data_IF_062603145845
#
_entry.id   IF_062603145845
#
_cell.length_a   1.000
_cell.length_b   1.000
_cell.length_c   1.000
_cell.angle_alpha   90.00
_cell.angle_beta   90.00
_cell.angle_gamma   90.00
#
_symmetry.space_group_name_H-M   'P 1'
#
loop_
_entity.id
_entity.type
_entity.pdbx_description
1 polymer ?
#
# COMPACT_ATOMS: atom_id res chain seq x y z
N UNK A 1 -46.91 -10.57 5.21
CA UNK A 1 -45.90 -9.21 5.19
C UNK A 1 -44.46 -9.21 5.28
N UNK A 2 -44.34 -9.50 4.21
CA UNK A 2 -42.77 -9.41 4.07
C UNK A 2 -42.55 -8.87 2.47
N UNK A 3 -42.43 -7.26 3.26
CA UNK A 3 -42.24 -6.34 1.80
C UNK A 3 -41.52 -4.89 2.77
N UNK A 4 -40.36 -4.73 2.24
CA UNK A 4 -39.62 -3.20 2.36
C UNK A 4 -38.31 -3.42 3.62
N UNK A 5 -37.24 -3.65 3.33
CA UNK A 5 -36.33 -2.51 3.83
C UNK A 5 -34.77 -3.47 3.38
N UNK A 6 -35.03 -4.11 2.33
CA UNK A 6 -33.70 -4.10 1.88
C UNK A 6 -33.62 -3.17 0.59
N UNK A 7 -33.25 -2.37 0.54
CA UNK A 7 -33.41 -0.80 -0.22
C UNK A 7 -31.82 -0.81 -0.23
N UNK A 8 -31.27 -1.15 -1.14
CA UNK A 8 -29.56 -0.62 -2.24
C UNK A 8 -28.84 -0.39 -0.53
N UNK A 9 -28.39 -1.52 -0.65
CA UNK A 9 -26.58 -1.51 -0.51
C UNK A 9 -25.92 -0.98 -1.75
N UNK A 10 -25.91 0.24 -1.62
CA UNK A 10 -24.81 0.42 -2.72
C UNK A 10 -23.33 -0.30 -1.70
N UNK A 11 -23.12 -0.91 -2.66
CA UNK A 11 -21.41 -1.59 -2.27
C UNK A 11 -20.90 -0.03 -2.62
N UNK A 12 -20.99 0.57 -1.31
CA UNK A 12 -19.59 1.42 -1.44
C UNK A 12 -18.65 0.83 -1.55
N UNK A 13 -17.93 0.72 -2.50
CA UNK A 13 -16.44 0.19 -2.40
C UNK A 13 -15.71 0.97 -1.48
N UNK A 14 -15.58 0.24 -0.65
CA UNK A 14 -14.51 0.77 0.77
C UNK A 14 -13.47 -0.04 0.23
N UNK A 15 -12.49 1.03 0.04
CA UNK A 15 -10.93 0.57 -0.69
C UNK A 15 -10.41 0.51 1.06
N UNK A 16 -10.07 -0.96 0.52
CA UNK A 16 -8.86 -1.40 2.11
C UNK A 16 -7.72 -0.91 2.18
N UNK A 17 -6.93 -0.18 3.04
CA UNK A 17 -6.16 0.84 3.51
C UNK A 17 -5.12 0.24 4.46
N UNK A 18 -3.51 -0.18 3.90
CA UNK A 18 -2.93 -0.68 4.87
C UNK A 18 -1.82 0.26 5.20
N UNK A 19 -1.45 0.70 6.21
CA UNK A 19 -0.07 1.47 6.44
C UNK A 19 0.03 1.14 8.14
N UNK A 20 1.45 1.62 8.53
CA UNK A 20 2.36 0.85 9.49
C UNK A 20 1.41 1.93 11.07
N UNK A 21 1.97 1.57 11.78
CA UNK A 21 1.61 2.32 12.98
C UNK A 21 2.62 3.42 13.66
N UNK A 22 3.07 4.08 12.53
CA UNK A 22 3.29 5.64 12.55
C UNK A 22 2.70 6.38 13.32
N UNK A 23 3.14 7.18 14.69
CA UNK A 23 2.51 8.21 14.81
C UNK A 23 2.12 9.71 14.05
N UNK A 24 2.44 9.82 12.79
CA UNK A 24 2.37 10.77 12.02
C UNK A 24 0.85 9.85 10.88
N UNK A 25 0.69 8.46 10.99
CA UNK A 25 -0.27 8.07 9.91
C UNK A 25 -1.19 7.55 11.35
N UNK A 26 -1.41 7.68 12.46
CA UNK A 26 -2.09 7.96 13.92
C UNK A 26 -2.84 9.13 13.85
N UNK A 27 -2.65 10.61 13.35
CA UNK A 27 -2.73 11.39 13.67
C UNK A 27 -3.97 11.57 13.43
N UNK A 28 -4.87 13.03 14.07
CA UNK A 28 -6.26 13.02 13.92
C UNK A 28 -6.30 13.54 12.56
N UNK A 29 -5.68 14.37 12.18
CA UNK A 29 -5.70 15.01 10.87
C UNK A 29 -5.50 13.76 10.32
N UNK A 30 -4.51 12.51 9.60
CA UNK A 30 -4.43 11.78 8.78
C UNK A 30 -5.95 10.27 9.02
N UNK A 31 -6.56 10.22 10.10
CA UNK A 31 -7.64 9.24 10.26
C UNK A 31 -9.11 9.97 9.98
N UNK A 32 -9.13 11.85 10.28
CA UNK A 32 -10.43 12.25 9.62
C UNK A 32 -10.38 12.37 7.91
N UNK A 33 -8.52 12.60 7.36
CA UNK A 33 -8.68 12.15 5.91
C UNK A 33 -9.19 11.08 5.34
N UNK A 34 -8.32 9.60 6.08
CA UNK A 34 -9.16 8.86 5.53
C UNK A 34 -10.38 8.10 5.38
N UNK A 35 -11.00 8.45 6.31
CA UNK A 35 -12.90 8.46 6.39
C UNK A 35 -13.06 9.41 5.25
N UNK A 36 -13.42 10.61 5.14
CA UNK A 36 -13.26 11.42 3.91
C UNK A 36 -13.11 10.56 2.75
N UNK A 37 -12.01 10.16 2.56
CA UNK A 37 -11.87 9.37 1.47
C UNK A 37 -12.40 7.95 1.17
N UNK A 38 -13.36 7.52 2.42
CA UNK A 38 -13.94 6.35 2.78
C UNK A 38 -12.81 4.71 2.41
N UNK A 39 -11.91 4.90 2.96
CA UNK A 39 -10.32 4.17 3.19
C UNK A 39 -10.99 3.61 4.39
N UNK A 40 -10.87 2.42 4.84
CA UNK A 40 -11.38 1.50 5.59
C UNK A 40 -9.31 1.01 5.93
N UNK A 41 -9.44 1.38 7.30
CA UNK A 41 -8.19 0.93 8.06
C UNK A 41 -7.90 -0.08 8.48
N UNK A 42 -6.75 -0.85 8.00
CA UNK A 42 -6.72 -2.63 8.12
C UNK A 42 -5.52 -2.25 9.10
N UNK A 43 -5.91 -3.22 10.16
CA UNK A 43 -5.25 -3.12 11.62
C UNK A 43 -3.55 -3.97 11.05
N UNK A 44 -2.36 -3.21 11.42
CA UNK A 44 -1.24 -3.48 11.56
C UNK A 44 -0.66 -3.76 12.40
N UNK A 45 -0.15 -4.80 13.06
CA UNK A 45 0.97 -5.17 14.45
C UNK A 45 1.62 -4.86 14.72
N UNK A 46 2.16 -4.41 15.82
CA UNK A 46 3.46 -3.30 16.13
C UNK A 46 4.66 -4.11 15.46
N UNK A 47 5.56 -3.84 15.16
CA UNK A 47 6.58 -4.08 14.54
C UNK A 47 6.78 -5.60 13.67
N UNK A 48 5.76 -5.36 12.55
CA UNK A 48 5.48 -6.59 11.97
C UNK A 48 6.14 -6.25 9.93
N UNK A 49 7.13 -5.61 9.81
CA UNK A 49 7.51 -5.21 8.36
C UNK A 49 7.20 -6.17 7.32
N UNK A 50 7.67 -7.83 7.82
CA UNK A 50 6.82 -8.90 7.14
C UNK A 50 5.53 -8.89 7.04
N UNK A 51 4.77 -8.26 7.16
CA UNK A 51 2.97 -8.09 7.09
C UNK A 51 2.67 -7.05 6.27
N UNK A 52 3.87 -6.05 5.91
CA UNK A 52 3.98 -5.16 5.18
C UNK A 52 4.21 -5.81 3.20
N UNK A 53 3.70 -5.44 2.13
CA UNK A 53 4.09 -6.02 1.17
C UNK A 53 5.25 -4.99 0.56
N UNK A 54 5.00 -3.60 1.00
CA UNK A 54 5.89 -2.53 0.32
C UNK A 54 7.37 -2.71 1.44
N UNK A 55 7.40 -3.48 2.53
CA UNK A 55 8.85 -3.71 3.03
C UNK A 55 9.44 -4.81 2.53
N UNK A 56 8.76 -5.98 2.61
CA UNK A 56 9.00 -7.50 2.37
C UNK A 56 9.28 -7.79 0.71
N UNK A 57 8.61 -7.54 -0.08
CA UNK A 57 8.59 -7.18 -1.83
C UNK A 57 9.12 -6.12 -2.82
N UNK A 58 8.50 -5.06 -2.28
CA UNK A 58 8.56 -3.64 -3.17
C UNK A 58 9.98 -3.27 -2.86
N UNK A 59 10.36 -2.57 -1.44
CA UNK A 59 11.68 -2.05 -1.41
C UNK A 59 12.66 -3.04 -1.03
N UNK A 60 12.56 -4.50 -1.56
CA UNK A 60 13.26 -5.76 -1.25
C UNK A 60 14.00 -5.28 -2.78
N UNK A 61 12.95 -5.12 -3.94
CA UNK A 61 12.80 -5.09 -5.32
C UNK A 61 14.20 -3.81 -5.62
N UNK A 62 13.72 -2.57 -5.18
CA UNK A 62 14.12 -1.13 -5.05
C UNK A 62 15.69 -1.18 -4.66
N UNK A 63 15.68 -2.18 -3.37
CA UNK A 63 17.18 -2.41 -2.98
C UNK A 63 18.19 -3.07 -4.48
N UNK A 64 17.88 -3.72 -4.29
CA UNK A 64 18.02 -4.44 -5.75
C UNK A 64 18.70 -3.89 -6.61
N UNK A 65 17.43 -3.04 -6.89
CA UNK A 65 17.99 -1.82 -8.35
C UNK A 65 19.01 -1.09 -7.29
N UNK A 66 19.03 -0.42 -6.78
CA UNK A 66 19.85 0.50 -6.17
C UNK A 66 21.32 -0.15 -6.04
N UNK A 67 21.48 -1.17 -5.69
CA UNK A 67 22.73 -1.93 -5.39
C UNK A 67 23.80 -1.26 -5.98
N UNK A 68 24.90 -0.69 -5.66
CA UNK A 68 25.92 -0.53 -6.22
C UNK A 68 25.67 0.65 -7.26
N UNK A 69 24.66 1.47 -7.42
CA UNK A 69 24.25 2.54 -7.92
C UNK A 69 24.80 3.31 -7.16
N UNK A 70 25.30 5.16 -8.19
CA UNK A 70 25.47 6.23 -7.41
C UNK A 70 24.83 7.10 -8.54
N UNK A 71 23.56 8.12 -7.66
CA UNK A 71 23.28 9.11 -8.33
C UNK A 71 23.99 10.35 -8.15
N UNK A 72 24.27 10.85 -9.55
CA UNK A 72 24.96 12.28 -9.45
C UNK A 72 23.52 13.53 -8.91
N UNK A 73 23.07 13.36 -9.29
CA UNK A 73 21.39 14.58 -8.80
C UNK A 73 20.05 13.36 -8.46
N UNK A 74 19.21 14.30 -7.77
CA UNK A 74 18.05 13.86 -7.25
C UNK A 74 17.06 13.24 -8.37
N UNK A 75 16.97 14.26 -9.38
CA UNK A 75 16.88 14.26 -10.64
C UNK A 75 16.78 12.90 -11.06
N UNK A 76 17.98 12.10 -11.29
CA UNK A 76 19.02 11.31 -11.71
C UNK A 76 17.89 9.88 -11.09
N UNK A 77 18.08 10.35 -9.59
CA UNK A 77 17.43 9.12 -8.72
C UNK A 77 15.96 9.09 -9.01
N UNK A 78 15.28 9.80 -9.11
CA UNK A 78 13.60 10.01 -9.89
C UNK A 78 13.65 9.41 -10.62
N UNK A 79 14.06 9.81 -11.75
CA UNK A 79 13.60 9.43 -13.32
C UNK A 79 14.04 7.42 -13.09
N UNK A 80 15.41 7.40 -12.44
CA UNK A 80 15.66 5.90 -12.65
C UNK A 80 14.10 4.85 -12.06
N UNK A 81 14.20 5.51 -10.84
CA UNK A 81 12.62 4.65 -9.90
C UNK A 81 11.59 5.03 -10.66
N UNK A 82 11.10 5.55 -11.59
CA UNK A 82 10.62 6.20 -12.00
C UNK A 82 10.09 4.76 -13.45
N UNK A 83 11.59 4.89 -14.07
CA UNK A 83 11.54 3.90 -15.36
C UNK A 83 11.68 2.69 -14.66
N UNK A 84 12.24 2.17 -13.23
CA UNK A 84 11.90 1.14 -12.49
C UNK A 84 10.63 0.80 -12.24
N UNK A 85 9.62 1.37 -11.66
CA UNK A 85 8.15 1.03 -11.52
C UNK A 85 7.56 0.80 -13.06
N UNK A 86 7.79 1.60 -13.76
CA UNK A 86 7.27 1.42 -15.85
C UNK A 86 7.81 -0.25 -16.29
N UNK A 87 8.97 -0.53 -15.62
CA UNK A 87 9.18 -1.73 -16.27
C UNK A 87 8.63 -3.12 -15.60
N UNK A 88 7.83 -3.00 -14.51
CA UNK A 88 6.64 -3.89 -13.71
C UNK A 88 5.34 -4.24 -14.36
N UNK A 89 5.50 -5.35 -14.45
CA UNK A 89 3.92 -5.45 -14.61
C UNK A 89 3.22 -5.51 -13.81
N UNK A 90 1.86 -5.44 -13.58
CA UNK A 90 0.56 -5.90 -13.02
C UNK A 90 0.68 -6.69 -11.99
N UNK A 91 1.74 -8.34 -12.96
CA UNK A 91 1.80 -9.77 -12.13
C UNK A 91 2.89 -9.34 -10.68
N UNK A 92 3.28 -8.35 -11.19
CA UNK A 92 4.82 -8.52 -10.57
C UNK A 92 4.02 -8.00 -8.82
N UNK A 93 2.98 -6.87 -8.52
CA UNK A 93 2.64 -6.08 -7.44
C UNK A 93 1.62 -7.12 -7.17
N UNK A 94 0.46 -7.92 -7.83
CA UNK A 94 -0.36 -9.35 -7.52
C UNK A 94 0.54 -10.20 -6.94
N UNK A 95 1.61 -10.75 -7.08
CA UNK A 95 2.31 -11.66 -6.23
C UNK A 95 3.00 -11.15 -5.00
N UNK A 96 2.93 -9.50 -5.13
CA UNK A 96 3.56 -9.22 -3.94
C UNK A 96 2.46 -9.17 -2.89
N UNK A 97 0.92 -8.98 -3.23
CA UNK A 97 0.03 -8.89 -2.63
C UNK A 97 -0.31 -10.93 -2.05
N UNK A 98 -0.42 -11.49 -2.79
CA UNK A 98 -0.49 -12.83 -2.88
C UNK A 98 0.38 -13.65 -1.80
N UNK A 99 1.71 -13.44 -1.89
CA UNK A 99 2.33 -13.28 -1.01
C UNK A 99 1.91 -13.39 0.57
N UNK A 100 1.44 -12.37 1.18
CA UNK A 100 0.95 -12.00 2.19
C UNK A 100 -0.36 -13.26 3.00
N UNK A 101 -0.62 -13.99 2.31
CA UNK A 101 -1.50 -15.34 2.78
C UNK A 101 -0.41 -16.13 3.31
N UNK A 102 0.70 -16.48 2.64
CA UNK A 102 1.60 -17.56 3.28
C UNK A 102 2.52 -16.40 4.35
N UNK A 103 1.86 -15.33 5.07
CA UNK A 103 2.88 -14.77 6.08
C UNK A 103 2.18 -14.61 6.90
#
# INVERSE_FOLDING_TARGET
MLRGIIGSIECLEIELFRQDNAPCHKSMKTMVKLNKLRFELLLHPPHSPDLAPSDYWLFADIERMLQGRKFGSSEEAIAETEAHFESKDKSFYKKGMEKLEER
#
